data_IF_010039239190
#
_entry.id   IF_010039239190
#
_cell.length_a   1.000
_cell.length_b   1.000
_cell.length_c   1.000
_cell.angle_alpha   90.00
_cell.angle_beta   90.00
_cell.angle_gamma   90.00
#
_symmetry.space_group_name_H-M   'P 1'
#
loop_
_entity.id
_entity.type
_entity.pdbx_description
1 polymer ?
#
# COMPACT_ATOMS: atom_id res chain seq x y z
N UNK A 1 1.43 -10.31 -5.58
CA UNK A 1 0.21 -11.04 -5.42
C UNK A 1 1.10 -11.99 -4.84
N UNK A 2 1.67 -12.94 -5.10
CA UNK A 2 1.87 -14.24 -4.92
C UNK A 2 2.39 -14.34 -3.28
N UNK A 3 3.55 -13.80 -3.48
CA UNK A 3 3.84 -13.33 -1.91
C UNK A 3 2.42 -12.91 -0.88
N UNK A 4 2.07 -11.66 -1.33
CA UNK A 4 0.40 -11.44 -0.36
C UNK A 4 -0.46 -12.36 -0.19
N UNK A 5 -0.82 -13.42 -1.18
CA UNK A 5 -1.04 -14.63 -1.06
C UNK A 5 -0.54 -15.57 -0.23
N UNK A 6 0.59 -15.68 -0.18
CA UNK A 6 1.45 -16.94 1.05
C UNK A 6 1.12 -16.16 2.21
N UNK A 7 1.34 -15.08 2.30
CA UNK A 7 1.35 -14.40 3.45
C UNK A 7 -0.21 -14.82 4.18
N UNK A 8 -1.08 -14.62 2.97
CA UNK A 8 -2.83 -14.64 3.86
C UNK A 8 -2.53 -16.07 3.92
N UNK A 9 -2.48 -16.90 3.25
CA UNK A 9 -2.45 -18.50 3.54
C UNK A 9 -1.67 -18.94 4.90
N UNK A 10 -0.75 -18.77 4.91
CA UNK A 10 0.27 -18.79 6.68
C UNK A 10 -0.51 -18.39 7.65
N UNK A 11 -0.77 -16.69 7.26
CA UNK A 11 -2.19 -16.11 8.41
C UNK A 11 -3.16 -17.07 8.86
N UNK A 12 -3.60 -18.12 7.94
CA UNK A 12 -4.99 -18.80 8.02
C UNK A 12 -5.87 -18.22 7.27
N UNK A 13 -5.75 -17.44 6.93
CA UNK A 13 -6.92 -16.08 5.61
C UNK A 13 -7.30 -17.37 4.82
N UNK A 14 -7.72 -18.29 4.97
CA UNK A 14 -7.80 -19.67 3.89
C UNK A 14 -9.41 -19.79 3.21
N UNK A 15 -9.89 -18.27 3.40
CA UNK A 15 -11.41 -18.08 1.95
C UNK A 15 -10.96 -16.91 1.75
N UNK A 16 -11.77 -16.91 0.41
CA UNK A 16 -11.59 -15.59 -0.29
C UNK A 16 -12.02 -14.74 0.52
N UNK A 17 -13.08 -14.06 1.09
CA UNK A 17 -13.11 -12.71 1.91
C UNK A 17 -12.28 -12.41 3.22
N UNK A 18 -11.68 -13.60 3.77
CA UNK A 18 -10.56 -13.18 4.76
C UNK A 18 -9.21 -12.88 3.88
N UNK A 19 -9.04 -13.84 2.92
CA UNK A 19 -7.72 -13.16 2.13
C UNK A 19 -7.49 -12.02 1.55
N UNK A 20 -8.54 -11.77 1.17
CA UNK A 20 -9.31 -10.27 0.36
C UNK A 20 -8.48 -9.18 1.62
N UNK A 21 -9.29 -9.34 2.56
CA UNK A 21 -9.46 -8.44 3.93
C UNK A 21 -8.17 -8.41 4.72
N UNK A 22 -7.59 -9.81 4.63
CA UNK A 22 -6.19 -9.25 5.18
C UNK A 22 -4.85 -8.67 4.34
N UNK A 23 -5.05 -9.06 2.77
CA UNK A 23 -4.14 -8.23 1.56
C UNK A 23 -4.47 -7.03 1.77
N UNK A 24 -5.60 -6.41 2.09
CA UNK A 24 -6.89 -5.36 1.69
C UNK A 24 -5.82 -4.36 3.24
N UNK A 25 -6.14 -4.47 4.13
CA UNK A 25 -5.71 -4.18 5.39
C UNK A 25 -4.39 -4.08 5.43
N UNK A 26 -3.36 -4.94 5.35
CA UNK A 26 -1.71 -4.68 5.07
C UNK A 26 -1.55 -3.61 4.18
N UNK A 27 -1.98 -3.90 2.91
CA UNK A 27 -1.46 -3.03 1.95
C UNK A 27 -2.24 -1.45 2.06
N UNK A 28 -3.22 -1.50 2.69
CA UNK A 28 -3.90 -0.45 3.05
C UNK A 28 -3.14 0.61 4.14
N UNK A 29 -2.56 -0.26 5.45
CA UNK A 29 -1.13 -0.02 5.86
C UNK A 29 -0.62 1.11 6.02
N UNK A 30 0.63 -0.08 4.92
CA UNK A 30 1.61 0.36 4.22
C UNK A 30 1.37 1.98 3.25
N UNK A 31 0.07 2.29 2.69
CA UNK A 31 -0.12 3.33 2.32
C UNK A 31 -0.40 4.49 2.72
N UNK A 32 -1.19 4.09 3.74
CA UNK A 32 -1.63 5.04 4.93
C UNK A 32 -0.40 5.76 5.55
N UNK A 33 0.31 4.81 5.92
CA UNK A 33 2.03 5.12 6.50
C UNK A 33 2.93 5.56 5.75
N UNK A 34 2.98 5.78 4.63
CA UNK A 34 3.62 6.07 3.01
C UNK A 34 3.32 7.40 3.23
N UNK A 35 1.78 7.98 2.85
CA UNK A 35 1.34 9.01 2.93
C UNK A 35 1.53 10.16 3.99
N UNK A 36 0.78 9.49 5.54
CA UNK A 36 1.05 10.51 6.36
C UNK A 36 2.11 10.62 7.00
N UNK A 37 2.76 9.78 7.26
CA UNK A 37 4.36 9.45 7.81
C UNK A 37 5.39 9.59 7.31
N UNK A 38 5.57 9.01 5.99
CA UNK A 38 6.54 9.46 4.70
C UNK A 38 6.36 10.98 4.16
N UNK A 39 5.77 10.69 2.84
CA UNK A 39 4.97 11.93 2.25
C UNK A 39 4.89 13.48 2.94
N UNK A 40 4.24 13.15 4.05
CA UNK A 40 3.57 14.17 4.50
C UNK A 40 4.42 14.64 6.17
N UNK A 41 4.59 13.67 6.91
CA UNK A 41 5.29 14.23 7.95
C UNK A 41 6.70 14.11 7.60
N UNK A 42 7.53 13.24 7.23
CA UNK A 42 8.97 13.45 6.65
C UNK A 42 9.61 14.30 5.67
N UNK A 43 9.18 14.24 4.09
CA UNK A 43 9.04 14.64 2.86
C UNK A 43 9.37 16.25 2.92
N UNK A 44 7.99 16.49 3.63
CA UNK A 44 7.31 18.34 3.30
C UNK A 44 8.49 18.73 4.56
N UNK A 45 9.54 17.89 5.23
CA UNK A 45 9.75 18.89 6.52
C UNK A 45 11.21 18.59 6.66
N UNK A 46 11.52 17.65 5.93
CA UNK A 46 12.87 17.40 6.25
C UNK A 46 13.96 17.20 4.59
N UNK A 47 14.77 18.34 4.55
CA UNK A 47 15.64 18.25 3.42
C UNK A 47 16.38 17.21 3.33
N UNK A 48 16.83 17.03 4.51
CA UNK A 48 18.03 15.36 4.21
C UNK A 48 16.81 14.59 3.87
N UNK A 49 15.89 14.07 4.09
CA UNK A 49 15.12 12.96 3.64
C UNK A 49 14.55 13.15 2.92
N UNK A 50 14.72 13.76 1.78
CA UNK A 50 14.42 13.79 0.27
C UNK A 50 14.98 12.69 -0.73
N UNK A 51 14.52 13.01 -1.69
CA UNK A 51 14.85 12.06 -3.14
C UNK A 51 16.40 12.90 -2.98
N UNK A 52 17.58 12.49 -3.20
CA UNK A 52 18.69 12.66 -4.16
C UNK A 52 18.63 13.33 -5.15
N UNK A 53 18.99 14.79 -5.52
CA UNK A 53 18.89 15.68 -6.33
C UNK A 53 17.39 16.43 -6.15
N UNK A 54 16.51 16.21 -5.67
CA UNK A 54 15.28 16.86 -5.30
C UNK A 54 14.75 17.73 -4.15
N UNK A 55 16.08 17.69 -3.50
CA UNK A 55 16.42 18.15 -2.19
C UNK A 55 15.76 19.61 -2.11
N UNK A 56 16.07 20.76 -3.05
CA UNK A 56 15.33 22.04 -3.28
C UNK A 56 13.97 22.22 -4.00
N UNK A 57 13.38 21.10 -4.18
CA UNK A 57 12.00 21.30 -4.58
C UNK A 57 11.25 21.56 -3.39
N UNK A 58 10.92 22.24 -3.07
CA UNK A 58 9.98 22.52 -1.44
C UNK A 58 8.63 22.80 -2.16
N UNK A 59 8.24 23.35 -3.49
CA UNK A 59 6.99 23.20 -3.97
C UNK A 59 6.33 22.49 -4.12
N UNK A 60 6.75 21.05 -4.79
CA UNK A 60 6.48 19.90 -4.97
C UNK A 60 6.39 18.79 -3.92
N UNK A 61 7.17 18.68 -2.50
CA UNK A 61 7.58 18.61 -1.82
C UNK A 61 6.16 18.79 -0.81
N UNK A 62 5.92 20.00 -0.66
CA UNK A 62 4.69 20.57 0.39
C UNK A 62 3.32 20.47 -0.81
N UNK A 63 3.55 20.10 -1.76
CA UNK A 63 2.03 19.85 -2.48
C UNK A 63 1.02 18.87 -1.76
N UNK A 64 0.45 19.05 -0.55
CA UNK A 64 -0.44 17.93 0.40
C UNK A 64 -1.34 17.12 -0.74
N UNK A 65 -1.79 18.22 -1.53
CA UNK A 65 -2.96 17.80 -2.42
C UNK A 65 -2.44 16.55 -3.46
N UNK A 66 -1.02 16.62 -3.86
CA UNK A 66 -0.61 15.47 -4.71
C UNK A 66 -0.71 14.13 -4.15
N UNK A 67 0.36 14.11 -2.78
CA UNK A 67 0.06 13.37 -1.88
C UNK A 67 -1.12 12.55 -1.89
N UNK A 68 -2.22 13.41 -0.91
CA UNK A 68 -3.07 12.53 -0.85
C UNK A 68 -3.90 11.94 -2.31
N UNK A 69 -3.85 12.62 -3.09
CA UNK A 69 -4.08 12.12 -4.40
C UNK A 69 -3.37 10.67 -4.81
N UNK A 70 -2.04 10.58 -4.74
CA UNK A 70 -0.99 9.47 -4.64
C UNK A 70 -1.74 8.15 -3.36
N UNK A 71 -1.96 8.79 -2.51
CA UNK A 71 -2.53 7.72 -1.67
C UNK A 71 -3.92 6.91 -1.71
N UNK A 72 -5.24 8.24 -2.93
CA UNK A 72 -6.06 7.04 -3.07
C UNK A 72 -5.93 6.65 -4.37
N UNK A 73 -4.70 6.78 -5.08
CA UNK A 73 -4.99 5.34 -6.50
C UNK A 73 -3.96 4.42 -5.46
N UNK A 74 -3.26 4.13 -4.47
CA UNK A 74 -2.68 3.54 -3.86
C UNK A 74 -4.20 2.42 -3.42
N UNK A 75 -4.68 2.88 -2.44
CA UNK A 75 -5.77 2.29 -2.06
C UNK A 75 -6.28 1.63 -3.10
N UNK A 76 -6.86 1.71 -4.58
CA UNK A 76 -7.10 1.38 -5.82
C UNK A 76 -6.01 0.35 -5.93
N UNK A 77 -5.01 0.62 -6.10
CA UNK A 77 -3.68 -0.27 -6.45
C UNK A 77 -4.43 -1.39 -5.34
N UNK A 78 -4.41 -1.43 -4.15
CA UNK A 78 -4.55 -1.82 -2.95
C UNK A 78 -5.76 -3.04 -3.13
N UNK A 79 -6.89 -2.72 -3.54
CA UNK A 79 -7.78 -3.01 -3.81
C UNK A 79 -7.83 -4.63 -5.00
N UNK A 80 -7.19 -4.07 -6.17
CA UNK A 80 -6.54 -5.14 -7.33
C UNK A 80 -5.93 -6.27 -6.39
N UNK A 81 -4.91 -5.66 -5.86
CA UNK A 81 -4.11 -6.59 -5.32
C UNK A 81 -4.35 -7.77 -4.18
N UNK A 82 -5.38 -6.92 -3.72
CA UNK A 82 -6.23 -7.68 -3.02
C UNK A 82 -7.21 -8.91 -3.61
N UNK A 83 -7.79 -8.37 -4.62
CA UNK A 83 -8.66 -9.28 -5.41
C UNK A 83 -7.89 -10.41 -5.81
N UNK A 84 -6.47 -10.04 -6.76
CA UNK A 84 -5.87 -10.82 -7.27
C UNK A 84 -5.49 -11.97 -6.29
N UNK A 85 -5.18 -11.64 -5.40
CA UNK A 85 -4.63 -12.39 -3.70
C UNK A 85 -5.49 -13.45 -3.36
N UNK A 86 -6.89 -12.90 -2.88
CA UNK A 86 -7.64 -13.89 -2.55
C UNK A 86 -8.60 -14.57 -3.85
N UNK A 87 -8.07 -14.88 -5.19
CA UNK A 87 -8.34 -15.50 -6.63
C UNK A 87 -7.78 -16.72 -6.47
N UNK A 88 -6.12 -16.52 -6.03
CA UNK A 88 -5.05 -17.31 -6.01
C UNK A 88 -5.56 -18.07 -4.71
N UNK A 89 -6.00 -17.76 -3.93
CA UNK A 89 -6.00 -18.84 -2.73
C UNK A 89 -7.63 -19.27 -2.68
N UNK A 90 -8.90 -18.80 -3.11
CA UNK A 90 -9.58 -19.39 -3.65
C UNK A 90 -9.28 -20.84 -4.57
N UNK A 91 -8.64 -20.69 -5.78
CA UNK A 91 -8.15 -21.54 -6.21
C UNK A 91 -7.53 -22.79 -5.66
N UNK A 92 -6.44 -22.10 -4.89
CA UNK A 92 -5.85 -23.21 -4.04
C UNK A 92 -6.61 -24.20 -3.16
N UNK A 93 -7.77 -23.59 -2.52
CA UNK A 93 -8.41 -24.03 -1.22
C UNK A 93 -9.05 -25.02 -2.04
N UNK A 94 -9.24 -24.69 -3.22
CA UNK A 94 -10.40 -26.22 -3.78
C UNK A 94 -9.74 -27.34 -3.77
N UNK A 95 -8.26 -27.13 -4.44
CA UNK A 95 -7.62 -28.15 -5.01
C UNK A 95 -7.02 -28.95 -3.50
#
# INVERSE_FOLDING_TARGET
MTLFSAVAYFSGAKTFQRAFLHVFILFLAVNLFDVIVLDIGVFCHSKKLRIAGTEDMDKEYKNYLFHVKGGIKGIILGVVISLLSSCIIYIVSII
#
